data_IF_007688084301
#
_entry.id   IF_007688084301
#
_cell.length_a   1.000
_cell.length_b   1.000
_cell.length_c   1.000
_cell.angle_alpha   90.00
_cell.angle_beta   90.00
_cell.angle_gamma   90.00
#
_symmetry.space_group_name_H-M   'P 1'
#
loop_
_entity.id
_entity.type
_entity.pdbx_description
1 polymer ?
2 polymer ?
3 non-polymer ?
4 water ?
#
# COMPACT_ATOMS: atom_id res chain seq x y z
N UNK A 4 8.31 13.15 -10.86
CA UNK A 4 7.03 12.41 -10.72
C UNK A 4 6.62 12.46 -9.25
N UNK A 5 5.33 12.68 -8.98
CA UNK A 5 4.87 12.52 -7.61
C UNK A 5 3.94 11.33 -7.50
N UNK A 6 4.05 10.61 -6.38
CA UNK A 6 3.19 9.45 -6.12
C UNK A 6 2.46 9.61 -4.79
N UNK A 7 1.13 9.49 -4.86
CA UNK A 7 0.28 9.55 -3.70
C UNK A 7 -0.59 8.28 -3.64
N UNK A 8 -0.72 7.71 -2.45
CA UNK A 8 -1.64 6.63 -2.18
C UNK A 8 -2.94 7.25 -1.72
N UNK A 9 -4.04 6.80 -2.31
CA UNK A 9 -5.33 7.31 -1.96
C UNK A 9 -6.16 6.18 -1.38
N UNK A 10 -6.45 6.26 -0.09
CA UNK A 10 -7.27 5.28 0.58
C UNK A 10 -8.73 5.45 0.13
N UNK A 11 -9.28 4.40 -0.47
CA UNK A 11 -10.58 4.52 -1.10
C UNK A 11 -11.68 3.99 -0.18
N UNK A 12 -11.69 4.52 1.05
CA UNK A 12 -12.63 4.08 2.10
C UNK A 12 -13.63 5.17 2.46
N UNK A 13 -13.64 6.27 1.71
CA UNK A 13 -14.47 7.42 2.04
C UNK A 13 -13.80 8.49 2.88
N UNK A 14 -12.74 8.12 3.59
CA UNK A 14 -12.04 9.04 4.52
C UNK A 14 -11.31 10.21 3.84
N UNK A 15 -10.96 10.05 2.57
CA UNK A 15 -10.15 11.06 1.88
C UNK A 15 -8.68 11.05 2.33
N UNK A 16 -8.31 10.08 3.15
CA UNK A 16 -6.92 9.95 3.61
C UNK A 16 -6.02 9.63 2.44
N UNK A 17 -4.88 10.32 2.40
CA UNK A 17 -3.88 10.12 1.37
C UNK A 17 -2.50 10.07 2.01
N UNK A 18 -1.55 9.49 1.29
CA UNK A 18 -0.16 9.46 1.72
C UNK A 18 0.74 9.67 0.50
N UNK A 19 1.61 10.68 0.56
CA UNK A 19 2.58 10.88 -0.52
C UNK A 19 3.84 10.07 -0.24
N UNK A 20 4.28 9.30 -1.22
CA UNK A 20 5.47 8.45 -1.06
C UNK A 20 6.74 9.28 -0.89
N UNK A 21 7.60 8.84 0.01
CA UNK A 21 8.96 9.37 0.15
C UNK A 21 9.88 8.47 -0.65
N UNK A 22 11.02 9.00 -1.07
CA UNK A 22 12.03 8.15 -1.69
C UNK A 22 12.58 7.18 -0.67
N UNK A 23 12.94 5.99 -1.14
CA UNK A 23 13.27 4.88 -0.24
C UNK A 23 12.04 4.07 0.13
N UNK A 24 12.06 3.54 1.34
CA UNK A 24 11.06 2.59 1.83
C UNK A 24 9.82 3.26 2.38
N UNK A 25 8.65 2.80 1.93
CA UNK A 25 7.39 3.26 2.50
C UNK A 25 6.62 2.04 3.03
N UNK A 26 6.45 1.95 4.34
CA UNK A 26 5.74 0.81 4.91
C UNK A 26 4.25 1.13 5.11
N UNK A 27 3.39 0.27 4.57
CA UNK A 27 1.94 0.44 4.75
C UNK A 27 1.50 -0.75 5.61
N UNK A 28 0.68 -0.48 6.61
CA UNK A 28 0.25 -1.52 7.54
C UNK A 28 -0.50 -0.97 8.72
N UNK A 29 -0.87 -1.85 9.64
CA UNK A 29 -1.68 -1.48 10.81
C UNK A 29 -0.79 -1.06 11.98
N UNK A 30 0.49 -1.44 11.90
CA UNK A 30 1.46 -1.13 12.97
C UNK A 30 1.75 0.36 13.15
N UNK A 31 2.11 0.75 14.37
CA UNK A 31 2.42 2.15 14.71
C UNK A 31 3.61 2.73 13.93
N UNK A 32 4.52 1.86 13.53
CA UNK A 32 5.73 2.27 12.82
C UNK A 32 5.52 2.46 11.31
N UNK A 33 4.36 2.03 10.79
CA UNK A 33 4.05 2.20 9.36
C UNK A 33 4.01 3.68 8.96
N UNK A 34 4.44 3.99 7.74
CA UNK A 34 4.34 5.36 7.21
C UNK A 34 2.89 5.71 6.90
N UNK A 35 2.09 4.71 6.56
CA UNK A 35 0.68 4.93 6.25
C UNK A 35 -0.07 3.85 7.02
N UNK A 36 -0.81 4.28 8.05
CA UNK A 36 -1.44 3.35 8.95
C UNK A 36 -2.89 3.11 8.61
N UNK A 37 -3.24 1.85 8.43
CA UNK A 37 -4.61 1.41 8.22
C UNK A 37 -5.06 0.60 9.43
N UNK A 38 -6.16 1.00 10.11
CA UNK A 38 -6.66 0.23 11.25
C UNK A 38 -7.40 -1.07 10.89
N UNK A 39 -7.71 -1.26 9.62
CA UNK A 39 -8.30 -2.50 9.13
C UNK A 39 -7.66 -3.74 9.79
N UNK A 40 -8.46 -4.49 10.55
CA UNK A 40 -7.93 -5.61 11.34
C UNK A 40 -7.47 -6.82 10.50
N UNK A 41 -7.76 -6.80 9.20
CA UNK A 41 -7.20 -7.78 8.27
C UNK A 41 -5.89 -7.34 7.61
N UNK A 42 -5.46 -6.11 7.88
CA UNK A 42 -4.17 -5.60 7.40
C UNK A 42 -3.07 -5.98 8.41
N UNK A 43 -1.98 -6.55 7.91
CA UNK A 43 -0.86 -6.90 8.79
C UNK A 43 -0.21 -5.65 9.31
N UNK A 44 0.44 -5.77 10.46
CA UNK A 44 1.12 -4.65 11.07
C UNK A 44 2.21 -4.05 10.17
N UNK A 45 2.97 -4.91 9.50
CA UNK A 45 3.83 -4.54 8.37
C UNK A 45 3.29 -5.33 7.19
N UNK A 46 2.49 -4.70 6.35
CA UNK A 46 1.75 -5.43 5.31
C UNK A 46 2.45 -5.41 3.96
N UNK A 47 2.78 -4.22 3.50
CA UNK A 47 3.52 -4.09 2.26
C UNK A 47 4.51 -2.95 2.33
N UNK A 48 5.50 -3.01 1.45
CA UNK A 48 6.44 -1.93 1.29
C UNK A 48 6.35 -1.43 -0.14
N UNK A 49 6.40 -0.12 -0.31
CA UNK A 49 6.63 0.43 -1.64
C UNK A 49 7.94 1.20 -1.64
N UNK A 50 8.88 0.77 -2.47
CA UNK A 50 10.12 1.52 -2.66
C UNK A 50 9.99 2.50 -3.82
N UNK A 51 10.34 3.76 -3.55
CA UNK A 51 10.22 4.83 -4.53
C UNK A 51 11.59 5.43 -4.76
N UNK A 52 12.04 5.49 -6.01
CA UNK A 52 13.34 6.07 -6.32
C UNK A 52 13.25 7.32 -7.20
N UNK A 53 12.05 7.88 -7.30
CA UNK A 53 11.83 9.04 -8.15
C UNK A 53 11.33 8.70 -9.53
N UNK A 54 11.46 7.43 -9.93
CA UNK A 54 11.01 6.99 -11.25
C UNK A 54 10.13 5.76 -11.19
N UNK A 55 10.48 4.81 -10.34
CA UNK A 55 9.79 3.54 -10.29
C UNK A 55 9.31 3.29 -8.87
N UNK A 56 8.03 2.91 -8.75
CA UNK A 56 7.46 2.50 -7.48
C UNK A 56 7.26 0.98 -7.48
N UNK A 57 8.04 0.33 -6.61
CA UNK A 57 8.09 -1.12 -6.57
C UNK A 57 7.43 -1.57 -5.28
N UNK A 58 6.27 -2.21 -5.42
CA UNK A 58 5.55 -2.74 -4.27
C UNK A 58 6.09 -4.14 -3.90
N UNK A 59 6.21 -4.43 -2.61
CA UNK A 59 6.49 -5.79 -2.17
C UNK A 59 5.59 -6.16 -1.00
N UNK A 60 4.87 -7.29 -1.13
CA UNK A 60 4.12 -7.84 0.00
C UNK A 60 5.12 -8.31 1.04
N UNK A 61 4.88 -8.02 2.31
CA UNK A 61 5.85 -8.33 3.37
C UNK A 61 5.50 -9.62 4.12
N UNK A 62 5.30 -10.70 3.37
CA UNK A 62 4.87 -11.96 3.93
C UNK A 62 3.61 -11.77 4.79
N UNK A 63 2.68 -10.98 4.26
CA UNK A 63 1.49 -10.60 4.99
C UNK A 63 0.57 -11.78 5.22
N UNK A 64 -0.20 -11.71 6.30
CA UNK A 64 -1.15 -12.76 6.64
C UNK A 64 -2.20 -12.98 5.53
N UNK A 65 -2.74 -11.90 4.97
CA UNK A 65 -3.88 -12.05 4.03
C UNK A 65 -3.55 -11.76 2.57
N UNK A 66 -2.32 -11.34 2.32
CA UNK A 66 -1.82 -11.16 0.96
C UNK A 66 -2.12 -9.77 0.42
N UNK A 67 -1.54 -9.48 -0.73
CA UNK A 67 -1.78 -8.21 -1.43
C UNK A 67 -2.15 -8.53 -2.88
N UNK A 68 -3.17 -7.85 -3.38
CA UNK A 68 -3.50 -7.91 -4.80
C UNK A 68 -3.34 -6.52 -5.45
N UNK A 69 -2.96 -6.52 -6.71
CA UNK A 69 -2.94 -5.31 -7.53
C UNK A 69 -3.87 -5.54 -8.72
N UNK A 70 -4.88 -4.69 -8.87
CA UNK A 70 -5.90 -4.85 -9.91
C UNK A 70 -6.52 -6.25 -9.87
N UNK A 71 -6.74 -6.72 -8.63
CA UNK A 71 -7.38 -7.98 -8.31
C UNK A 71 -6.55 -9.26 -8.52
N UNK A 72 -5.27 -9.08 -8.82
CA UNK A 72 -4.37 -10.21 -9.00
C UNK A 72 -3.38 -10.28 -7.85
N UNK A 73 -3.27 -11.45 -7.20
CA UNK A 73 -2.30 -11.63 -6.11
C UNK A 73 -0.89 -11.34 -6.61
N UNK A 74 -0.10 -10.62 -5.81
CA UNK A 74 1.27 -10.28 -6.18
C UNK A 74 2.22 -10.46 -5.01
N UNK A 75 3.47 -10.75 -5.32
CA UNK A 75 4.58 -10.67 -4.38
C UNK A 75 5.22 -9.29 -4.56
N UNK A 76 5.96 -9.10 -5.65
CA UNK A 76 6.47 -7.79 -6.03
C UNK A 76 5.74 -7.28 -7.26
N UNK A 77 5.56 -5.96 -7.35
CA UNK A 77 4.89 -5.39 -8.53
C UNK A 77 5.28 -3.94 -8.77
N UNK A 78 5.61 -3.64 -10.02
CA UNK A 78 5.91 -2.27 -10.43
C UNK A 78 4.59 -1.54 -10.63
N UNK A 79 4.35 -0.52 -9.81
CA UNK A 79 3.06 0.19 -9.82
C UNK A 79 2.94 1.21 -10.96
N UNK A 80 1.72 1.49 -11.37
CA UNK A 80 1.41 2.49 -12.39
C UNK A 80 0.26 3.34 -11.92
N UNK A 81 0.11 4.52 -12.51
CA UNK A 81 -1.04 5.38 -12.23
C UNK A 81 -2.36 4.60 -12.34
N UNK A 82 -3.20 4.72 -11.31
CA UNK A 82 -4.53 4.12 -11.34
C UNK A 82 -4.62 2.69 -10.80
N UNK A 83 -3.48 2.08 -10.48
CA UNK A 83 -3.46 0.72 -9.94
C UNK A 83 -4.23 0.71 -8.64
N UNK A 84 -4.98 -0.37 -8.41
CA UNK A 84 -5.75 -0.55 -7.19
C UNK A 84 -5.13 -1.66 -6.34
N UNK A 85 -4.64 -1.28 -5.17
CA UNK A 85 -4.02 -2.22 -4.24
C UNK A 85 -5.07 -2.62 -3.21
N UNK A 86 -5.26 -3.92 -3.03
CA UNK A 86 -6.17 -4.40 -2.01
C UNK A 86 -5.42 -5.14 -0.92
N UNK A 87 -5.68 -4.74 0.32
CA UNK A 87 -5.05 -5.34 1.51
C UNK A 87 -6.09 -5.35 2.64
N UNK A 88 -6.28 -6.50 3.26
CA UNK A 88 -7.39 -6.68 4.20
C UNK A 88 -8.69 -6.46 3.46
N UNK A 89 -9.50 -5.52 3.95
CA UNK A 89 -10.72 -5.09 3.22
C UNK A 89 -10.56 -3.67 2.67
N UNK A 90 -9.32 -3.19 2.64
CA UNK A 90 -9.04 -1.82 2.21
C UNK A 90 -8.56 -1.76 0.77
N UNK A 91 -8.88 -0.65 0.11
CA UNK A 91 -8.37 -0.37 -1.24
C UNK A 91 -7.64 0.94 -1.30
N UNK A 92 -6.50 0.92 -1.97
CA UNK A 92 -5.65 2.09 -2.13
C UNK A 92 -5.47 2.32 -3.63
N UNK A 93 -5.82 3.51 -4.10
CA UNK A 93 -5.60 3.89 -5.50
C UNK A 93 -4.26 4.59 -5.62
N UNK A 94 -3.44 4.13 -6.59
CA UNK A 94 -2.15 4.75 -6.84
C UNK A 94 -2.32 5.93 -7.79
N UNK A 95 -1.81 7.08 -7.37
CA UNK A 95 -1.88 8.29 -8.17
C UNK A 95 -0.45 8.73 -8.48
N UNK A 96 -0.01 8.43 -9.70
CA UNK A 96 1.37 8.60 -10.10
C UNK A 96 1.41 9.52 -11.32
N UNK A 97 1.92 10.73 -11.12
CA UNK A 97 1.76 11.76 -12.13
C UNK A 97 3.08 12.49 -12.37
N UNK A 98 3.54 12.51 -13.62
CA UNK A 98 4.73 13.30 -13.98
C UNK A 98 4.44 14.79 -13.89
N UNK A 99 5.44 15.57 -13.49
CA UNK A 99 5.29 17.01 -13.48
C UNK A 99 5.57 17.56 -14.87
N UNK B 2 -3.70 -3.02 17.54
CA UNK B 2 -2.44 -3.73 17.11
C UNK B 2 -2.38 -5.16 17.70
N UNK B 3 -3.54 -5.79 17.60
CA UNK B 3 -3.76 -7.18 17.88
C UNK B 3 -3.17 -8.01 16.75
N UNK B 4 -3.07 -9.34 16.96
CA UNK B 4 -2.82 -10.26 15.85
C UNK B 4 -3.82 -10.01 14.71
N UNK B 6 -6.39 -10.58 11.82
CA UNK B 6 -7.44 -11.56 11.62
C UNK B 6 -7.31 -12.16 10.23
N UNK B 7 -7.36 -13.49 10.16
CA UNK B 7 -7.22 -14.19 8.91
C UNK B 7 -8.50 -14.11 8.09
N UNK B 8 -8.39 -13.65 6.85
CA UNK B 8 -9.51 -13.60 5.91
C UNK B 8 -9.51 -14.86 5.05
#
# INVERSE_FOLDING_TARGET
SAGTSVTLQLDDGSGRTYQLREGSNIIGRGQDAQFRLPDTGVSRRHLEIRWDGQVALLADLNSTNGTTVNNAPVQEWQLADGDVIRLGHSEIIVRMHPLT
DTAPXEKIAYKK
#
